data_IF_566112840781
#
_entry.id   IF_566112840781
#
_cell.length_a   1.000
_cell.length_b   1.000
_cell.length_c   1.000
_cell.angle_alpha   90.00
_cell.angle_beta   90.00
_cell.angle_gamma   90.00
#
_symmetry.space_group_name_H-M   'P 1'
#
loop_
_entity.id
_entity.type
_entity.pdbx_description
1 polymer ?
#
# COMPACT_ATOMS: atom_id res chain seq x y z
N UNK A 1 17.88 8.12 8.66
CA UNK A 1 16.81 8.52 8.43
C UNK A 1 16.78 8.13 6.32
N UNK A 2 15.41 7.67 6.16
CA UNK A 2 15.19 7.58 4.53
C UNK A 2 13.29 7.79 4.52
N UNK A 3 13.06 8.11 3.18
CA UNK A 3 11.91 7.81 3.12
C UNK A 3 11.49 6.86 2.56
N UNK A 4 9.83 6.69 1.87
CA UNK A 4 9.34 5.60 1.21
C UNK A 4 10.14 5.58 0.16
N UNK A 5 10.35 6.82 -0.90
CA UNK A 5 10.91 6.83 -2.44
C UNK A 5 12.53 6.34 -1.81
N UNK A 6 13.01 6.48 -0.61
CA UNK A 6 14.70 6.07 -0.37
C UNK A 6 14.39 4.58 -0.49
N UNK A 7 13.60 3.94 0.33
CA UNK A 7 12.80 2.13 0.41
C UNK A 7 12.83 1.47 -1.31
N UNK A 8 11.85 2.22 -1.89
CA UNK A 8 12.01 2.12 -3.36
C UNK A 8 13.11 1.99 -4.33
N UNK A 9 13.38 3.56 -4.16
CA UNK A 9 14.76 3.40 -5.16
C UNK A 9 15.77 2.53 -4.58
N UNK A 10 16.14 1.69 -3.24
CA UNK A 10 17.14 0.97 -3.17
C UNK A 10 16.49 -0.30 -3.68
N UNK A 11 15.16 -0.74 -3.20
CA UNK A 11 14.43 -1.98 -3.30
C UNK A 11 14.43 -1.60 -5.12
N UNK A 12 14.69 -0.87 -6.30
CA UNK A 12 15.12 -0.93 -7.38
C UNK A 12 16.61 -1.56 -7.74
N UNK A 13 17.51 -0.83 -7.10
CA UNK A 13 18.54 -1.09 -6.96
C UNK A 13 18.76 -2.47 -6.96
N UNK A 14 18.22 -3.14 -6.12
CA UNK A 14 18.34 -4.05 -5.55
C UNK A 14 17.98 -5.48 -6.62
N UNK A 15 17.02 -5.15 -7.35
CA UNK A 15 16.21 -5.78 -8.01
C UNK A 15 15.18 -6.48 -7.87
N UNK A 16 14.83 -6.39 -6.53
CA UNK A 16 13.56 -6.48 -5.49
C UNK A 16 12.64 -6.09 -5.96
N UNK A 17 12.23 -4.47 -6.16
CA UNK A 17 11.20 -4.21 -7.38
C UNK A 17 11.45 -3.93 -8.65
N UNK A 18 10.33 -3.60 -9.48
CA UNK A 18 10.28 -3.69 -10.81
C UNK A 18 10.96 -2.05 -11.36
N UNK A 19 11.51 -1.93 -12.07
CA UNK A 19 12.16 -0.55 -12.52
C UNK A 19 10.94 0.66 -12.10
N UNK A 20 10.54 1.43 -11.44
CA UNK A 20 9.73 2.67 -11.39
C UNK A 20 10.18 3.87 -11.11
N UNK A 21 9.37 5.26 -10.95
CA UNK A 21 9.68 6.40 -10.84
C UNK A 21 9.25 6.02 -9.52
N UNK A 22 10.66 6.20 -8.17
CA UNK A 22 10.21 6.08 -6.62
C UNK A 22 9.04 6.87 -6.10
N UNK A 23 9.31 8.07 -6.89
CA UNK A 23 8.88 9.26 -5.78
C UNK A 23 7.10 9.18 -6.54
N UNK A 24 6.79 9.17 -7.47
CA UNK A 24 5.51 9.16 -8.22
C UNK A 24 5.23 7.89 -7.21
N UNK A 25 5.62 6.43 -7.27
CA UNK A 25 5.34 5.31 -6.58
C UNK A 25 4.94 5.61 -4.75
N UNK A 26 6.04 6.29 -4.26
CA UNK A 26 5.68 6.89 -3.35
C UNK A 26 4.61 7.36 -2.27
N UNK A 27 4.00 8.80 -3.34
CA UNK A 27 3.58 9.30 -3.20
C UNK A 27 2.09 8.63 -3.67
N UNK A 28 1.92 7.77 -4.65
CA UNK A 28 0.85 6.80 -4.39
C UNK A 28 0.59 6.07 -3.59
N UNK A 29 1.47 5.24 -2.67
CA UNK A 29 1.64 4.41 -1.39
C UNK A 29 1.26 5.52 -1.05
N UNK A 30 1.46 6.30 -0.30
CA UNK A 30 1.51 7.37 1.12
C UNK A 30 0.07 7.60 0.90
N UNK A 31 -0.52 8.16 -0.27
CA UNK A 31 -1.98 8.66 -0.42
C UNK A 31 -3.03 7.54 -0.61
N UNK A 32 -2.52 5.92 -0.84
CA UNK A 32 -3.52 4.93 -0.22
C UNK A 32 -3.90 4.98 0.96
N UNK A 33 -2.73 4.65 1.84
CA UNK A 33 -2.36 4.34 3.47
C UNK A 33 -3.30 5.64 4.19
N UNK A 34 -2.88 6.80 3.50
CA UNK A 34 -3.74 8.54 4.38
C UNK A 34 -5.56 7.46 3.84
N UNK A 35 -5.63 7.43 2.51
CA UNK A 35 -7.36 7.03 2.35
C UNK A 35 -7.77 5.55 3.12
N UNK A 36 -6.89 4.73 3.22
CA UNK A 36 -7.69 3.22 4.12
C UNK A 36 -7.82 3.93 5.62
N UNK A 37 -6.42 4.31 6.26
CA UNK A 37 -6.90 5.20 7.28
C UNK A 37 -7.62 5.87 7.76
N UNK A 38 -7.93 6.97 6.85
CA UNK A 38 -9.33 7.35 6.99
C UNK A 38 -10.47 6.87 7.25
N UNK A 39 -10.53 5.54 6.29
CA UNK A 39 -11.97 4.91 5.88
C UNK A 39 -11.82 4.10 7.44
N UNK A 40 -10.51 3.42 8.02
CA UNK A 40 -10.49 2.46 9.60
C UNK A 40 -11.14 3.72 10.29
N UNK A 41 -10.55 4.93 10.66
CA UNK A 41 -11.42 5.69 11.36
C UNK A 41 -11.87 6.07 11.12
N UNK A 42 -13.17 5.81 10.40
CA UNK A 42 -14.51 6.61 9.91
C UNK A 42 -15.56 5.23 10.49
N UNK A 43 -14.27 4.01 10.69
CA UNK A 43 -15.40 2.79 10.77
C UNK A 43 -15.77 2.79 12.19
N UNK A 44 -17.08 2.78 12.68
CA UNK A 44 -17.47 2.70 14.19
C UNK A 44 -17.13 1.38 14.46
N UNK A 45 -16.45 1.17 15.98
CA UNK A 45 -16.53 -0.17 16.73
C UNK A 45 -17.55 -0.54 17.16
N UNK A 46 -18.15 -1.35 16.24
CA UNK A 46 -19.76 -2.01 16.39
C UNK A 46 -20.78 -1.96 15.06
N UNK A 47 -19.98 -0.96 14.11
CA UNK A 47 -21.09 -0.45 13.00
C UNK A 47 -20.96 -1.87 11.95
N UNK A 48 -21.41 -2.60 12.15
CA UNK A 48 -21.72 -3.63 10.73
C UNK A 48 -23.47 -3.01 10.15
N UNK A 49 -22.77 -1.58 9.88
CA UNK A 49 -23.91 -0.75 8.70
C UNK A 49 -23.99 -1.28 7.70
N UNK A 50 -25.19 -1.93 7.24
CA UNK A 50 -25.79 -2.59 5.95
C UNK A 50 -25.17 -3.56 5.62
N UNK A 51 -24.40 -4.83 6.58
CA UNK A 51 -23.61 -6.01 6.04
C UNK A 51 -22.01 -5.69 5.35
N UNK A 52 -21.90 -5.05 4.71
CA UNK A 52 -20.76 -4.75 4.20
C UNK A 52 -19.44 -4.16 5.51
N UNK A 53 -18.69 -5.46 5.23
CA UNK A 53 -17.47 -5.13 6.27
C UNK A 53 -16.65 -3.95 6.10
N UNK A 54 -16.96 -2.97 6.94
CA UNK A 54 -16.13 -2.00 6.92
C UNK A 54 -14.44 -2.14 6.66
N UNK A 55 -13.79 -1.46 6.31
CA UNK A 55 -12.28 -1.40 5.89
C UNK A 55 -12.06 -1.04 7.39
N UNK A 56 -11.47 -2.77 7.63
CA UNK A 56 -10.72 -2.93 8.98
C UNK A 56 -9.69 -3.25 8.94
N UNK A 57 -8.63 -2.75 9.69
CA UNK A 57 -6.93 -2.77 10.29
C UNK A 57 -6.81 -4.05 9.18
N UNK A 58 -7.09 -5.08 8.76
CA UNK A 58 -6.63 -6.33 8.20
C UNK A 58 -6.66 -5.76 6.45
N UNK A 59 -7.95 -5.37 6.41
CA UNK A 59 -8.35 -5.12 5.13
C UNK A 59 -7.65 -4.26 4.37
N UNK A 60 -7.20 -3.03 5.74
CA UNK A 60 -6.10 -2.61 5.11
C UNK A 60 -4.96 -2.42 4.92
N UNK A 61 -4.34 -3.56 5.65
CA UNK A 61 -3.23 -4.53 5.42
C UNK A 61 -3.06 -5.37 3.89
N UNK A 62 -3.96 -6.30 3.85
CA UNK A 62 -4.21 -6.87 2.73
C UNK A 62 -3.96 -5.82 1.25
N UNK A 63 -5.13 -4.73 1.26
CA UNK A 63 -4.88 -3.67 0.58
C UNK A 63 -3.84 -3.55 -0.13
N UNK A 64 -2.87 -3.34 1.21
CA UNK A 64 -1.45 -2.47 0.85
C UNK A 64 -0.89 -3.34 0.09
N UNK A 65 -0.68 -4.59 1.02
CA UNK A 65 0.25 -5.75 0.46
C UNK A 65 -0.09 -6.05 -0.68
N UNK A 66 -1.25 -6.25 -1.38
CA UNK A 66 -1.78 -6.60 -3.21
C UNK A 66 -1.31 -5.11 -4.10
N UNK A 67 -1.00 -3.83 -3.30
CA UNK A 67 -0.76 -3.13 -4.03
C UNK A 67 0.73 -3.01 -4.02
N UNK A 68 1.39 -3.16 -3.06
CA UNK A 68 2.76 -3.26 -3.34
C UNK A 68 3.50 -4.52 -4.25
N UNK A 69 2.30 -5.58 -4.05
CA UNK A 69 2.61 -7.00 -5.31
C UNK A 69 2.57 -6.49 -6.32
N UNK A 70 1.34 -6.49 -7.12
CA UNK A 70 0.94 -5.72 -8.34
C UNK A 70 1.43 -4.26 -8.92
N UNK A 71 1.93 -3.33 -7.62
CA UNK A 71 2.62 -2.24 -8.87
C UNK A 71 4.41 -2.22 -8.43
N UNK A 72 4.96 -3.01 -7.40
CA UNK A 72 6.23 -2.77 -7.51
C UNK A 72 6.83 -4.15 -7.35
N UNK A 73 6.77 -5.39 -6.64
CA UNK A 73 7.42 -6.80 -7.19
C UNK A 73 7.64 -6.93 -8.68
N UNK A 74 9.28 -7.08 -8.70
CA UNK A 74 9.66 -7.75 -9.99
C UNK A 74 8.62 -8.95 -9.96
N UNK A 75 8.02 -9.24 -10.81
CA UNK A 75 7.54 -10.29 -11.08
C UNK A 75 8.70 -10.97 -12.57
N UNK A 76 9.72 -11.74 -12.11
CA UNK A 76 10.32 -12.68 -13.32
C UNK A 76 9.44 -13.69 -13.99
N UNK A 77 9.08 -13.44 -15.14
CA UNK A 77 8.71 -14.53 -16.19
C UNK A 77 9.43 -15.67 -15.62
N UNK A 78 9.22 -16.67 -15.22
CA UNK A 78 10.01 -18.15 -15.47
C UNK A 78 10.10 -18.39 -16.95
#
# INVERSE_FOLDING_TARGET
RGTVADVIRRGVEQGVFRPVDADGAALALTALIDGLASQVLATEPGGQDDGVPGTGAQAMHDTLIGHVDACLTAHTAD
#
